data_IF_126588550920
#
_entry.id   IF_126588550920
#
_cell.length_a   1.000
_cell.length_b   1.000
_cell.length_c   1.000
_cell.angle_alpha   90.00
_cell.angle_beta   90.00
_cell.angle_gamma   90.00
#
_symmetry.space_group_name_H-M   'P 1'
#
loop_
_entity.id
_entity.type
_entity.pdbx_description
1 polymer ?
#
# COMPACT_ATOMS: atom_id res chain seq x y z
N UNK A 1 12.45 -27.68 17.95
CA UNK A 1 11.96 -26.70 18.88
C UNK A 1 12.26 -25.56 17.58
N UNK A 2 11.60 -24.20 18.03
CA UNK A 2 11.31 -23.45 16.60
C UNK A 2 12.34 -22.53 16.29
N UNK A 3 13.30 -22.68 15.39
CA UNK A 3 14.42 -21.98 14.42
C UNK A 3 14.10 -20.88 13.98
N UNK A 4 14.88 -19.77 14.03
CA UNK A 4 14.52 -18.55 13.23
C UNK A 4 15.86 -18.19 12.21
N UNK A 5 15.85 -17.88 11.13
CA UNK A 5 17.16 -17.32 10.73
C UNK A 5 16.69 -15.54 10.49
N UNK A 6 18.07 -15.60 11.24
CA UNK A 6 18.63 -14.32 11.81
C UNK A 6 19.18 -13.54 10.29
N UNK A 7 19.25 -12.48 9.34
CA UNK A 7 19.87 -12.16 8.11
C UNK A 7 20.13 -10.75 8.93
N UNK A 8 22.04 -10.96 8.51
CA UNK A 8 22.49 -9.75 8.86
C UNK A 8 23.30 -9.56 7.59
N UNK A 9 23.51 -8.38 7.30
CA UNK A 9 23.81 -7.18 5.89
C UNK A 9 24.68 -6.36 6.05
N UNK A 10 25.21 -5.20 5.05
CA UNK A 10 26.23 -4.59 5.29
C UNK A 10 27.23 -5.10 6.07
N UNK A 11 27.79 -6.39 6.28
CA UNK A 11 28.86 -6.76 6.93
C UNK A 11 30.19 -6.52 6.10
N UNK A 12 31.54 -5.35 7.32
CA UNK A 12 32.66 -5.29 6.61
C UNK A 12 33.40 -6.50 6.02
N UNK A 13 34.39 -6.27 4.76
CA UNK A 13 35.39 -7.20 4.05
C UNK A 13 35.71 -7.71 5.38
N UNK A 14 35.98 -9.23 5.06
CA UNK A 14 36.91 -10.18 5.90
C UNK A 14 36.15 -10.72 7.26
N UNK A 15 34.85 -10.26 7.40
CA UNK A 15 33.88 -10.51 8.29
C UNK A 15 33.77 -12.14 8.25
N UNK A 16 34.46 -13.24 9.84
CA UNK A 16 34.63 -14.15 9.83
C UNK A 16 33.12 -15.06 10.37
N UNK A 17 33.28 -15.90 10.66
CA UNK A 17 31.67 -16.46 11.25
C UNK A 17 32.23 -16.31 12.84
N UNK A 18 33.08 -16.60 13.18
CA UNK A 18 33.33 -16.26 14.52
C UNK A 18 33.22 -14.88 15.03
N UNK A 19 33.67 -13.86 13.67
CA UNK A 19 32.96 -12.47 14.33
C UNK A 19 31.64 -12.15 14.48
N UNK A 20 30.71 -12.64 13.88
CA UNK A 20 29.17 -12.77 14.04
C UNK A 20 28.97 -13.79 15.24
N UNK A 21 29.41 -14.52 15.57
CA UNK A 21 29.07 -15.03 16.91
C UNK A 21 29.47 -14.72 18.11
N UNK A 22 30.09 -13.34 17.87
CA UNK A 22 30.90 -12.43 19.13
C UNK A 22 30.02 -11.45 19.35
N UNK A 23 29.77 -10.66 17.52
CA UNK A 23 28.51 -9.79 17.70
C UNK A 23 26.87 -10.27 18.12
N UNK A 24 26.44 -11.48 18.26
CA UNK A 24 25.61 -11.76 18.51
C UNK A 24 25.26 -12.12 20.35
N UNK A 25 26.77 -12.58 20.86
CA UNK A 25 27.19 -12.46 22.29
C UNK A 25 27.07 -10.85 23.41
N UNK A 26 27.67 -10.27 22.67
CA UNK A 26 27.88 -8.83 23.07
C UNK A 26 26.75 -7.54 22.91
N UNK A 27 26.00 -7.22 21.51
CA UNK A 27 24.83 -6.63 21.07
C UNK A 27 23.94 -7.32 21.34
N UNK A 28 24.02 -8.79 20.96
CA UNK A 28 22.57 -9.57 21.14
C UNK A 28 22.36 -10.37 22.63
N UNK A 29 22.65 -9.86 23.47
CA UNK A 29 23.09 -10.47 24.57
C UNK A 29 22.26 -11.98 24.66
N UNK A 30 22.79 -12.85 23.67
CA UNK A 30 22.64 -14.38 23.53
C UNK A 30 23.28 -15.08 24.26
N UNK A 31 23.64 -16.47 24.95
CA UNK A 31 24.38 -17.29 25.02
C UNK A 31 24.82 -18.16 23.61
N UNK A 32 26.11 -18.32 23.83
CA UNK A 32 26.98 -19.26 22.81
C UNK A 32 25.96 -20.46 22.29
N UNK A 33 25.48 -20.92 23.36
CA UNK A 33 24.91 -22.26 23.04
C UNK A 33 23.33 -22.05 22.31
N UNK A 34 22.96 -21.20 22.23
CA UNK A 34 22.18 -21.00 21.62
C UNK A 34 21.82 -20.52 20.13
N UNK A 35 23.19 -20.16 19.86
CA UNK A 35 23.53 -19.60 18.37
C UNK A 35 24.04 -20.98 17.91
N UNK A 36 22.56 -21.29 16.22
CA UNK A 36 23.05 -22.88 15.63
C UNK A 36 24.32 -22.07 13.92
N UNK A 37 23.78 -22.83 12.91
CA UNK A 37 24.12 -22.56 11.91
C UNK A 37 24.28 -21.06 11.18
N UNK A 38 25.74 -20.56 11.40
CA UNK A 38 26.74 -19.92 10.61
C UNK A 38 26.77 -19.95 9.29
N UNK A 39 25.98 -18.74 7.85
CA UNK A 39 26.30 -19.02 7.24
C UNK A 39 26.73 -17.61 6.65
N UNK A 40 28.09 -17.51 5.86
CA UNK A 40 28.35 -16.09 5.64
C UNK A 40 28.37 -16.63 3.90
N UNK A 41 27.75 -15.46 2.91
CA UNK A 41 27.56 -14.83 1.91
C UNK A 41 28.13 -13.67 1.41
N UNK A 42 29.70 -13.77 0.97
CA UNK A 42 29.66 -11.85 0.39
C UNK A 42 29.82 -11.20 1.93
N UNK A 43 28.90 -10.26 2.12
CA UNK A 43 29.11 -9.36 2.61
C UNK A 43 27.36 -9.41 3.98
N UNK A 44 27.16 -10.41 3.62
CA UNK A 44 25.73 -11.08 4.17
C UNK A 44 25.76 -12.54 5.33
N UNK A 45 25.16 -12.46 6.40
CA UNK A 45 25.40 -13.44 6.93
C UNK A 45 23.94 -13.86 7.45
N UNK A 46 23.49 -15.55 7.31
CA UNK A 46 22.66 -15.92 7.89
C UNK A 46 22.90 -17.23 8.96
N UNK A 47 21.98 -16.73 10.24
CA UNK A 47 22.55 -17.16 11.35
C UNK A 47 21.01 -17.96 11.90
N UNK A 48 20.95 -19.36 12.02
CA UNK A 48 19.87 -19.83 12.78
C UNK A 48 20.24 -19.58 14.40
N UNK A 49 19.00 -19.09 15.20
CA UNK A 49 18.49 -18.82 16.48
C UNK A 49 17.32 -19.00 16.74
N UNK A 50 16.91 -19.13 18.15
CA UNK A 50 15.58 -19.42 18.89
C UNK A 50 14.31 -18.61 17.97
N UNK A 51 13.28 -18.84 17.65
CA UNK A 51 12.47 -17.98 17.41
C UNK A 51 12.51 -17.34 18.27
N UNK A 52 12.35 -17.86 19.45
CA UNK A 52 11.92 -16.55 20.62
C UNK A 52 12.95 -15.39 21.17
N UNK A 53 14.22 -15.50 20.23
CA UNK A 53 15.12 -14.31 20.65
C UNK A 53 14.85 -13.53 19.44
N UNK A 54 14.68 -14.15 17.84
CA UNK A 54 14.96 -13.76 16.91
C UNK A 54 14.75 -12.25 16.81
N UNK A 55 13.66 -11.89 16.61
CA UNK A 55 13.06 -10.15 16.96
C UNK A 55 13.75 -9.09 17.25
N UNK A 56 14.29 -9.38 18.65
CA UNK A 56 14.74 -9.20 20.04
C UNK A 56 16.34 -8.55 19.03
N UNK A 57 16.74 -9.94 18.82
CA UNK A 57 18.31 -10.06 18.39
C UNK A 57 18.25 -8.88 16.89
N UNK A 58 17.13 -9.21 16.19
CA UNK A 58 17.10 -8.47 14.74
C UNK A 58 17.05 -6.87 15.19
N UNK A 59 16.14 -6.45 16.45
CA UNK A 59 16.07 -5.30 16.89
C UNK A 59 17.27 -4.65 17.23
N UNK A 60 17.97 -5.82 18.50
CA UNK A 60 19.11 -5.43 18.47
C UNK A 60 20.66 -4.94 17.90
N UNK A 61 20.96 -5.89 16.71
CA UNK A 61 21.87 -5.60 15.84
C UNK A 61 21.71 -4.25 14.56
N UNK A 62 20.04 -4.31 14.00
CA UNK A 62 19.83 -3.26 13.10
C UNK A 62 20.21 -2.05 13.46
N UNK A 63 20.90 -1.56 12.85
CA UNK A 63 21.81 -0.31 12.92
C UNK A 63 22.59 -0.39 14.09
N UNK A 64 23.05 -1.71 14.45
CA UNK A 64 24.56 -1.29 15.40
C UNK A 64 25.68 -1.52 14.61
N UNK A 65 27.12 -0.75 14.87
CA UNK A 65 28.30 -0.44 14.54
C UNK A 65 29.16 -1.84 14.07
N UNK A 66 29.40 -2.39 13.42
CA UNK A 66 30.87 -3.10 13.59
C UNK A 66 31.51 -2.68 12.46
N UNK A 67 33.16 -2.35 12.94
CA UNK A 67 34.41 -1.63 12.66
C UNK A 67 33.90 -0.95 11.28
N UNK A 68 33.16 0.36 12.35
CA UNK A 68 33.08 1.65 11.55
C UNK A 68 31.54 1.28 10.37
N UNK A 69 31.24 -0.05 10.39
CA UNK A 69 30.09 -0.13 9.33
C UNK A 69 28.47 -0.35 10.01
N UNK A 70 27.46 -0.07 9.72
CA UNK A 70 26.02 0.13 10.28
C UNK A 70 25.38 -1.11 9.46
N UNK A 71 25.30 -2.08 10.25
CA UNK A 71 24.50 -3.22 10.19
C UNK A 71 22.99 -3.11 9.59
N UNK A 72 22.18 -4.20 9.02
CA UNK A 72 21.50 -4.35 8.38
C UNK A 72 20.81 -5.32 8.95
N UNK A 73 19.68 -5.72 10.05
CA UNK A 73 19.19 -7.45 10.56
C UNK A 73 18.03 -7.45 10.56
N UNK A 74 17.51 -8.38 10.23
CA UNK A 74 15.93 -8.84 10.41
C UNK A 74 15.89 -10.30 10.05
N UNK A 75 14.81 -10.53 10.70
CA UNK A 75 14.44 -12.02 11.11
C UNK A 75 13.66 -13.18 10.04
N UNK A 76 13.98 -13.80 9.37
CA UNK A 76 12.68 -15.11 8.60
C UNK A 76 12.75 -15.93 9.33
N UNK A 77 11.15 -15.84 10.38
CA UNK A 77 10.72 -16.80 10.80
C UNK A 77 10.64 -17.89 9.60
N UNK A 78 11.17 -19.25 10.10
CA UNK A 78 10.47 -20.13 9.49
C UNK A 78 9.29 -20.19 9.50
N UNK A 79 8.39 -20.63 8.83
CA UNK A 79 6.26 -20.46 8.98
C UNK A 79 6.49 -21.24 9.85
N UNK A 80 5.74 -20.54 11.13
CA UNK A 80 5.00 -21.21 12.18
C UNK A 80 4.24 -22.46 12.04
N UNK A 81 5.05 -23.34 12.52
CA UNK A 81 4.56 -24.57 12.03
C UNK A 81 3.05 -24.97 12.52
N UNK A 82 2.26 -24.90 11.38
CA UNK A 82 0.60 -25.06 11.65
C UNK A 82 0.13 -24.93 13.22
N UNK A 83 -0.90 -24.35 12.69
CA UNK A 83 -1.48 -23.55 14.24
C UNK A 83 -2.60 -25.36 14.39
N UNK A 84 -2.37 -25.83 15.49
CA UNK A 84 -2.54 -27.24 16.03
C UNK A 84 -3.51 -28.36 14.94
N UNK A 85 -4.29 -27.43 14.14
CA UNK A 85 -5.76 -27.94 13.35
C UNK A 85 -5.52 -27.93 12.36
N UNK A 86 -4.17 -27.99 11.37
CA UNK A 86 -3.76 -28.21 10.05
C UNK A 86 -4.19 -26.65 9.23
N UNK A 87 -4.81 -25.82 9.73
CA UNK A 87 -5.77 -24.43 9.53
C UNK A 87 -4.29 -23.47 9.03
N UNK A 88 -4.35 -22.72 7.82
CA UNK A 88 -3.56 -22.32 7.01
C UNK A 88 -3.37 -20.57 8.03
N UNK A 89 -2.29 -20.11 8.36
CA UNK A 89 -2.58 -18.84 9.22
C UNK A 89 -3.45 -17.98 8.78
N UNK A 90 -4.24 -17.52 8.91
CA UNK A 90 -5.20 -16.18 8.31
C UNK A 90 -4.38 -15.40 6.97
N UNK A 91 -3.61 -14.42 7.69
CA UNK A 91 -2.30 -13.54 7.19
C UNK A 91 -1.81 -13.95 6.05
N UNK A 92 -1.46 -15.02 6.07
CA UNK A 92 -0.27 -16.17 5.21
C UNK A 92 -1.52 -16.05 4.11
N UNK A 93 -2.40 -16.98 4.17
CA UNK A 93 -3.36 -17.37 3.68
C UNK A 93 -3.47 -16.08 2.19
N UNK A 94 -3.80 -14.63 3.28
CA UNK A 94 -4.46 -13.49 2.50
C UNK A 94 -2.85 -13.06 1.76
N UNK A 95 -1.92 -13.21 2.26
CA UNK A 95 -0.65 -12.89 1.56
C UNK A 95 -0.47 -13.34 0.14
N UNK A 96 -0.13 -14.81 0.00
CA UNK A 96 -0.27 -15.85 -0.48
C UNK A 96 -1.66 -15.64 -1.82
N UNK A 97 -3.12 -15.42 -1.28
CA UNK A 97 -3.76 -14.72 -2.61
C UNK A 97 -3.14 -13.58 -3.25
N UNK A 98 -3.37 -12.50 -2.46
CA UNK A 98 -2.45 -11.38 -2.82
C UNK A 98 -0.85 -11.37 -3.97
N UNK A 99 -0.27 -12.41 -3.75
CA UNK A 99 0.99 -12.39 -4.47
C UNK A 99 0.41 -13.27 -5.78
N UNK A 100 -0.86 -14.54 -5.68
CA UNK A 100 -1.03 -15.03 -6.95
C UNK A 100 -2.11 -14.01 -7.88
N UNK A 101 -2.94 -13.18 -7.47
CA UNK A 101 -3.56 -12.14 -7.59
C UNK A 101 -2.58 -10.99 -8.20
N UNK A 102 -1.60 -10.60 -7.95
CA UNK A 102 -0.88 -9.43 -8.50
C UNK A 102 0.52 -10.79 -9.80
N UNK A 103 0.51 -11.77 -9.54
CA UNK A 103 1.22 -12.58 -10.83
C UNK A 103 0.39 -13.23 -11.66
N UNK A 104 -1.16 -12.86 -11.84
CA UNK A 104 -1.99 -12.88 -12.80
C UNK A 104 -2.04 -12.05 -13.78
N UNK A 105 -2.11 -10.41 -12.79
CA UNK A 105 -2.60 -9.41 -13.35
C UNK A 105 -0.93 -8.88 -14.17
N UNK A 106 0.56 -9.23 -13.59
CA UNK A 106 1.47 -9.41 -14.68
C UNK A 106 1.70 -10.00 -15.27
N UNK A 107 1.06 -11.41 -15.47
CA UNK A 107 0.82 -12.35 -16.76
C UNK A 107 0.02 -12.01 -17.40
N UNK A 108 -1.15 -11.48 -17.47
CA UNK A 108 -2.28 -11.30 -18.17
C UNK A 108 -1.75 -9.55 -19.41
N UNK A 109 -1.03 -8.90 -18.39
CA UNK A 109 -0.07 -7.46 -19.02
C UNK A 109 0.44 -7.82 -19.97
N UNK A 110 1.61 -8.88 -19.47
CA UNK A 110 2.45 -9.60 -20.72
C UNK A 110 2.39 -10.35 -21.16
N UNK A 111 1.03 -10.85 -21.74
CA UNK A 111 0.42 -11.57 -22.68
C UNK A 111 -0.09 -10.70 -23.60
N UNK A 112 -0.85 -9.50 -23.33
CA UNK A 112 -1.29 -8.53 -24.13
C UNK A 112 -0.43 -7.78 -24.51
N UNK A 113 0.59 -7.74 -24.08
CA UNK A 113 1.81 -7.17 -25.02
C UNK A 113 2.46 -8.06 -26.04
N UNK A 114 2.42 -8.99 -25.49
CA UNK A 114 3.02 -10.24 -26.59
C UNK A 114 1.90 -10.11 -27.67
N UNK A 115 0.69 -10.53 -27.65
CA UNK A 115 -0.09 -10.62 -29.27
C UNK A 115 -0.84 -9.51 -29.42
N UNK A 116 -0.69 -8.08 -28.71
CA UNK A 116 -1.64 -7.16 -29.46
C UNK A 116 -0.45 -6.53 -30.59
N UNK A 117 -0.87 -5.97 -31.86
CA UNK A 117 -0.33 -4.94 -32.42
C UNK A 117 -0.15 -3.60 -31.37
N UNK A 118 0.41 -2.48 -31.69
CA UNK A 118 0.47 -1.30 -31.41
C UNK A 118 -0.94 -0.42 -31.62
N UNK A 119 -1.45 -0.29 -32.88
CA UNK A 119 -2.98 -0.11 -32.91
C UNK A 119 -3.77 -1.20 -32.29
N UNK A 120 -3.42 -2.61 -32.32
CA UNK A 120 -4.69 -3.12 -31.31
C UNK A 120 -4.96 -2.71 -29.93
N UNK A 121 -3.27 -2.44 -29.36
CA UNK A 121 -3.02 -2.19 -27.93
C UNK A 121 -3.77 -0.68 -27.56
N UNK A 122 -3.46 0.00 -28.52
CA UNK A 122 -4.24 1.49 -27.89
C UNK A 122 -5.71 1.38 -28.26
N UNK A 123 -6.45 0.69 -29.44
CA UNK A 123 -7.89 0.46 -29.41
C UNK A 123 -8.10 -0.05 -27.58
N UNK A 124 -7.29 -0.82 -26.74
CA UNK A 124 -7.91 -1.19 -25.54
C UNK A 124 -8.56 -0.18 -24.52
N UNK A 125 -7.51 1.27 -25.26
CA UNK A 125 -7.25 2.09 -24.42
C UNK A 125 -6.17 1.74 -23.19
N UNK A 126 -5.13 0.80 -23.28
CA UNK A 126 -4.35 0.62 -22.28
C UNK A 126 -2.89 0.94 -22.63
N UNK A 127 -2.99 1.49 -23.39
CA UNK A 127 -1.36 2.09 -24.08
C UNK A 127 -1.72 3.11 -24.88
N UNK A 128 -0.51 4.02 -24.90
CA UNK A 128 -0.22 5.07 -26.05
C UNK A 128 1.15 4.86 -26.47
N UNK A 129 0.96 5.34 -27.81
CA UNK A 129 2.53 5.00 -28.27
C UNK A 129 2.94 6.48 -28.76
N UNK A 130 3.97 6.68 -29.07
CA UNK A 130 4.82 7.79 -29.58
C UNK A 130 4.82 9.11 -28.88
N UNK A 131 4.50 9.13 -27.65
CA UNK A 131 4.84 10.36 -26.66
C UNK A 131 5.50 11.08 -26.52
N UNK A 132 6.17 12.01 -26.43
CA UNK A 132 7.50 13.05 -26.41
C UNK A 132 7.18 13.87 -25.27
N UNK A 133 8.32 13.39 -24.04
CA UNK A 133 8.33 14.40 -22.92
C UNK A 133 8.78 16.10 -23.89
N UNK A 134 7.72 17.12 -23.23
CA UNK A 134 7.72 18.10 -23.68
C UNK A 134 8.30 19.11 -22.40
N UNK A 135 8.13 18.58 -21.81
CA UNK A 135 8.25 19.61 -20.42
C UNK A 135 8.54 18.44 -19.22
N UNK A 136 9.19 18.97 -18.31
CA UNK A 136 9.27 18.48 -17.00
C UNK A 136 9.46 19.20 -15.66
N UNK A 137 8.15 18.67 -15.08
CA UNK A 137 8.24 20.05 -13.86
C UNK A 137 8.02 19.38 -12.39
N UNK A 138 8.67 20.26 -11.22
CA UNK A 138 8.64 19.62 -9.62
C UNK A 138 7.44 19.64 -9.67
N UNK A 139 7.58 17.88 -8.71
CA UNK A 139 6.26 17.56 -8.39
C UNK A 139 6.17 17.46 -6.82
N UNK A 140 4.85 16.89 -6.09
CA UNK A 140 4.96 16.84 -4.94
C UNK A 140 5.71 15.84 -4.29
N UNK A 141 6.53 15.58 -3.28
CA UNK A 141 7.16 14.54 -2.29
C UNK A 141 8.30 13.98 -3.32
N UNK A 142 9.32 15.57 -3.95
CA UNK A 142 10.67 14.97 -4.52
C UNK A 142 10.07 14.33 -6.12
N UNK A 143 8.85 14.08 -6.33
CA UNK A 143 8.99 13.53 -7.92
C UNK A 143 9.01 14.19 -8.85
N UNK A 144 8.92 14.22 -10.29
CA UNK A 144 8.98 14.93 -11.25
C UNK A 144 7.85 14.90 -12.03
N UNK A 145 7.17 15.69 -13.01
CA UNK A 145 6.12 15.63 -13.59
C UNK A 145 5.96 15.57 -15.02
N UNK A 146 6.28 14.48 -15.73
CA UNK A 146 6.33 14.33 -17.01
C UNK A 146 4.93 15.20 -17.62
N UNK A 147 5.29 15.96 -18.78
CA UNK A 147 4.15 16.48 -19.79
C UNK A 147 4.54 15.77 -21.22
N UNK A 148 3.81 14.62 -21.08
CA UNK A 148 4.03 13.90 -22.77
C UNK A 148 2.69 14.13 -23.78
N UNK A 149 2.97 14.47 -24.47
CA UNK A 149 2.33 14.75 -25.78
C UNK A 149 2.47 14.23 -26.83
N UNK A 150 1.42 13.53 -27.70
CA UNK A 150 1.42 13.05 -29.23
C UNK A 150 1.77 13.92 -30.08
N UNK A 151 2.38 12.85 -31.12
CA UNK A 151 2.98 13.43 -32.48
C UNK A 151 1.90 15.10 -33.21
N UNK A 152 0.76 14.26 -32.92
CA UNK A 152 -0.61 15.29 -33.47
C UNK A 152 -1.66 15.01 -32.57
N UNK A 153 -2.09 16.04 -32.00
CA UNK A 153 -3.40 16.71 -30.68
C UNK A 153 -4.59 16.33 -31.74
N UNK A 154 -5.30 15.76 -30.97
CA UNK A 154 -5.67 15.32 -29.48
C UNK A 154 -5.09 13.85 -29.20
N UNK A 155 -5.03 13.92 -27.90
CA UNK A 155 -4.32 12.57 -27.19
C UNK A 155 -5.34 11.33 -28.12
N UNK A 156 -4.79 10.22 -28.72
CA UNK A 156 -5.38 9.12 -29.09
C UNK A 156 -6.65 8.77 -27.79
N UNK A 157 -8.00 7.98 -27.92
CA UNK A 157 -8.63 7.93 -27.35
C UNK A 157 -8.14 6.70 -26.18
N UNK A 158 -8.27 7.03 -24.79
CA UNK A 158 -7.62 5.82 -23.94
C UNK A 158 -8.41 5.96 -22.43
N UNK A 159 -8.19 4.56 -21.77
CA UNK A 159 -9.03 4.66 -20.15
C UNK A 159 -7.89 5.05 -19.32
N UNK A 160 -6.43 5.71 -19.61
CA UNK A 160 -5.78 5.82 -18.51
C UNK A 160 -6.20 7.27 -17.74
N UNK A 161 -6.79 7.07 -16.29
CA UNK A 161 -7.32 7.93 -15.32
C UNK A 161 -5.72 8.56 -14.41
N UNK A 162 -6.63 9.35 -14.27
CA UNK A 162 -5.77 9.93 -12.86
C UNK A 162 -5.77 9.50 -11.66
N UNK A 163 -4.79 8.50 -11.11
CA UNK A 163 -5.16 7.35 -10.78
C UNK A 163 -3.83 6.26 -11.18
N UNK A 164 -3.97 6.38 -12.16
CA UNK A 164 -3.60 4.96 -12.93
C UNK A 164 -2.54 4.79 -13.05
N UNK A 165 -1.46 3.63 -12.50
CA UNK A 165 -0.59 3.12 -12.71
C UNK A 165 0.43 3.18 -14.03
N UNK A 166 1.04 3.46 -14.62
CA UNK A 166 2.10 3.40 -15.67
C UNK A 166 3.83 3.24 -15.61
N UNK A 167 3.69 2.34 -16.53
CA UNK A 167 4.99 2.05 -16.96
C UNK A 167 5.59 2.99 -18.40
N UNK A 168 6.40 3.82 -18.74
CA UNK A 168 7.18 4.06 -19.58
C UNK A 168 8.43 3.55 -19.70
N UNK A 169 8.28 3.36 -21.59
CA UNK A 169 9.21 2.49 -22.24
C UNK A 169 9.31 3.42 -23.26
N UNK A 170 10.62 3.03 -24.47
CA UNK A 170 11.07 3.23 -25.62
C UNK A 170 9.96 2.81 -26.42
N UNK A 171 9.19 3.80 -26.93
CA UNK A 171 8.24 2.91 -28.68
C UNK A 171 9.71 2.63 -29.71
N UNK A 172 9.76 1.15 -29.29
CA UNK A 172 10.77 0.75 -31.05
C UNK A 172 10.00 0.00 -31.95
N UNK A 173 10.88 -0.13 -33.24
CA UNK A 173 9.85 -1.45 -33.91
C UNK A 173 9.54 -1.96 -33.52
N UNK A 174 8.76 -3.02 -34.30
CA UNK A 174 7.93 -3.90 -34.01
C UNK A 174 8.86 -5.58 -33.75
N UNK A 175 10.32 -5.30 -33.84
CA UNK A 175 11.23 -6.31 -33.62
C UNK A 175 11.64 -6.95 -32.38
N UNK A 176 11.52 -5.61 -30.82
CA UNK A 176 12.27 -5.92 -30.09
C UNK A 176 11.05 -6.03 -28.86
N UNK A 177 9.54 -6.34 -28.67
CA UNK A 177 8.39 -6.01 -28.22
C UNK A 177 8.49 -6.51 -26.15
N UNK A 178 9.41 -8.08 -26.82
CA UNK A 178 9.43 -8.67 -25.33
C UNK A 178 10.10 -8.78 -24.40
N UNK A 179 11.01 -7.66 -24.66
CA UNK A 179 12.62 -7.95 -23.53
C UNK A 179 12.67 -6.10 -23.54
N UNK A 180 11.99 -5.08 -23.61
CA UNK A 180 12.06 -3.93 -23.49
C UNK A 180 12.01 -3.56 -22.20
N UNK A 181 13.07 -3.20 -21.10
CA UNK A 181 12.99 -2.87 -19.95
C UNK A 181 12.16 -1.71 -19.35
N UNK A 182 11.30 -1.56 -18.60
CA UNK A 182 10.65 -0.52 -18.10
C UNK A 182 11.77 0.81 -17.94
N UNK A 183 11.82 2.08 -18.74
CA UNK A 183 12.55 3.12 -18.49
C UNK A 183 12.08 3.83 -16.88
N UNK A 184 10.91 4.26 -16.71
CA UNK A 184 10.38 4.54 -15.44
C UNK A 184 8.89 4.10 -15.03
N UNK A 185 8.50 4.35 -14.00
CA UNK A 185 7.30 3.67 -13.49
C UNK A 185 6.75 4.93 -13.05
N UNK A 186 5.91 5.12 -13.36
CA UNK A 186 4.92 6.27 -12.99
C UNK A 186 3.42 6.32 -12.35
N UNK A 187 2.60 7.32 -12.38
CA UNK A 187 1.20 7.58 -12.03
C UNK A 187 0.74 8.66 -12.75
N UNK A 188 0.08 8.65 -13.36
CA UNK A 188 -0.91 9.41 -14.15
C UNK A 188 -1.19 10.27 -13.09
N UNK A 189 -1.16 11.77 -12.95
CA UNK A 189 -1.42 12.72 -12.42
C UNK A 189 -1.94 13.85 -13.00
N UNK A 190 -2.62 13.48 -14.10
CA UNK A 190 -2.63 14.51 -14.55
C UNK A 190 -3.51 14.42 -16.42
N UNK A 191 -4.88 15.00 -16.96
CA UNK A 191 -5.18 14.40 -18.31
C UNK A 191 -5.47 15.93 -18.75
N UNK A 192 -5.57 16.19 -20.04
CA UNK A 192 -5.57 17.26 -20.79
C UNK A 192 -5.60 16.74 -22.49
N UNK A 193 -6.55 17.82 -23.20
CA UNK A 193 -6.93 17.28 -24.57
C UNK A 193 -5.49 17.05 -25.65
N UNK A 194 -4.52 17.44 -25.22
CA UNK A 194 -3.21 17.13 -25.98
C UNK A 194 -2.10 16.44 -25.08
N UNK A 195 -2.30 16.79 -24.16
CA UNK A 195 -0.89 16.01 -22.97
C UNK A 195 -1.72 15.36 -21.89
N UNK A 196 -0.95 14.29 -21.54
CA UNK A 196 -0.67 13.32 -20.16
C UNK A 196 0.12 13.81 -19.15
N UNK A 197 -0.43 13.80 -18.11
CA UNK A 197 0.64 13.97 -16.98
C UNK A 197 0.90 12.95 -16.32
N UNK A 198 2.28 12.58 -16.28
CA UNK A 198 2.59 11.97 -15.73
C UNK A 198 3.72 11.67 -14.36
N UNK A 199 3.14 11.40 -12.76
CA UNK A 199 4.30 11.84 -11.67
C UNK A 199 5.49 10.18 -11.80
N UNK A 200 6.88 10.57 -12.18
CA UNK A 200 8.15 9.72 -11.82
C UNK A 200 8.51 10.09 -10.86
N UNK A 201 9.39 9.22 -10.13
CA UNK A 201 10.13 9.28 -8.82
C UNK A 201 11.50 10.11 -9.13
N UNK A 202 12.18 9.76 -10.52
CA UNK A 202 13.01 10.17 -11.27
C UNK A 202 12.89 10.41 -12.68
N UNK A 203 12.97 11.37 -13.64
CA UNK A 203 12.67 11.16 -14.76
C UNK A 203 13.38 10.14 -15.91
N UNK A 204 12.85 9.67 -17.11
CA UNK A 204 13.97 8.87 -17.53
C UNK A 204 15.22 9.32 -18.01
N UNK A 205 16.43 8.63 -18.21
CA UNK A 205 17.19 9.33 -19.00
C UNK A 205 17.51 9.39 -20.35
N UNK A 206 16.61 9.71 -21.24
CA UNK A 206 16.74 9.52 -22.48
C UNK A 206 16.79 11.38 -23.28
N UNK A 207 16.98 11.41 -24.73
CA UNK A 207 17.64 12.38 -25.29
C UNK A 207 16.10 12.89 -25.57
N UNK A 208 15.72 14.16 -25.32
CA UNK A 208 15.02 14.69 -25.72
C UNK A 208 14.29 14.59 -27.27
N UNK A 209 13.12 14.53 -27.39
CA UNK A 209 12.03 14.06 -28.45
C UNK A 209 11.87 12.22 -28.68
N UNK A 210 12.94 11.65 -27.56
CA UNK A 210 12.66 9.83 -28.01
C UNK A 210 11.48 9.64 -27.71
N UNK A 211 10.41 9.10 -28.98
CA UNK A 211 8.97 8.18 -28.42
C UNK A 211 8.93 7.59 -27.28
N UNK A 212 8.16 7.79 -26.74
CA UNK A 212 7.52 6.51 -25.25
C UNK A 212 6.38 5.93 -25.90
N UNK A 213 6.37 4.79 -25.22
CA UNK A 213 5.05 4.04 -24.81
C UNK A 213 4.75 4.06 -23.51
N UNK A 214 3.24 4.30 -23.56
CA UNK A 214 2.71 4.31 -21.56
C UNK A 214 1.82 3.37 -21.61
N UNK A 215 1.92 2.23 -20.48
CA UNK A 215 1.17 1.08 -20.55
C UNK A 215 0.71 1.38 -19.10
N UNK A 216 -0.64 1.37 -19.15
CA UNK A 216 -1.10 0.79 -17.74
C UNK A 216 -0.35 -0.78 -17.17
N UNK A 217 0.06 -0.06 -16.13
CA UNK A 217 0.37 -1.28 -15.07
C UNK A 217 -0.16 -1.87 -14.33
N UNK A 218 0.26 -3.03 -13.81
CA UNK A 218 -0.39 -3.09 -12.21
C UNK A 218 0.10 -2.21 -10.94
N UNK A 219 -0.60 -2.12 -9.69
CA UNK A 219 -0.76 -1.16 -9.06
C UNK A 219 0.14 -2.13 -8.08
N UNK A 220 1.70 -2.18 -8.39
CA UNK A 220 2.53 -3.00 -7.21
C UNK A 220 2.44 -1.81 -5.82
N UNK A 221 2.71 -0.47 -6.44
CA UNK A 221 2.48 0.10 -4.90
C UNK A 221 1.11 -0.58 -3.83
N UNK A 222 0.06 -0.12 -4.27
CA UNK A 222 -0.93 -0.75 -3.69
C UNK A 222 -0.78 -2.80 -3.40
N UNK A 223 -0.33 -3.43 -4.22
CA UNK A 223 0.28 -4.86 -3.65
C UNK A 223 1.22 -4.74 -2.78
N UNK A 224 2.68 -3.85 -2.54
CA UNK A 224 2.83 -3.67 -1.42
C UNK A 224 2.72 -3.15 -0.15
N UNK A 225 1.84 -1.79 -0.17
CA UNK A 225 1.03 -1.88 0.78
C UNK A 225 0.32 -2.57 1.49
N UNK A 226 -0.52 -3.18 0.81
CA UNK A 226 -1.43 -4.23 1.41
C UNK A 226 -0.39 -5.21 1.80
N UNK A 227 0.45 -6.04 1.48
CA UNK A 227 1.33 -7.49 2.05
C UNK A 227 1.97 -6.21 3.31
N UNK A 228 2.79 -4.82 3.27
CA UNK A 228 3.36 -4.66 4.84
C UNK A 228 2.55 -4.63 5.42
N UNK A 229 1.35 -4.48 5.51
CA UNK A 229 -0.33 -4.30 6.42
C UNK A 229 -0.89 -5.76 6.92
N UNK A 230 -0.25 -6.88 6.22
CA UNK A 230 -1.17 -7.99 6.63
C UNK A 230 0.56 -8.36 7.11
N UNK A 231 2.09 -8.43 7.18
CA UNK A 231 2.94 -8.41 7.73
C UNK A 231 2.92 -7.65 9.29
N UNK A 232 2.55 -6.70 9.01
CA UNK A 232 2.56 -5.86 10.21
C UNK A 232 1.27 -6.62 11.67
N UNK A 233 -0.20 -6.64 10.50
CA UNK A 233 -1.26 -7.72 11.46
C UNK A 233 -0.50 -8.83 12.06
N UNK A 234 -0.25 -9.58 10.86
CA UNK A 234 0.50 -10.99 11.64
C UNK A 234 1.39 -10.92 12.90
N UNK A 235 1.96 -9.56 12.89
CA UNK A 235 3.59 -9.50 13.83
C UNK A 235 3.30 -8.90 14.64
N UNK A 236 1.74 -8.32 14.89
CA UNK A 236 1.33 -7.54 16.43
C UNK A 236 1.13 -8.00 17.71
N UNK A 237 1.92 -8.33 18.66
CA UNK A 237 2.20 -8.78 19.38
C UNK A 237 1.20 -8.52 20.84
N UNK A 238 1.24 -7.24 20.96
CA UNK A 238 0.67 -6.13 22.03
C UNK A 238 -0.05 -4.74 21.06
N UNK A 239 -0.84 -4.35 21.72
CA UNK A 239 -1.55 -3.09 21.76
C UNK A 239 -2.65 -2.82 21.07
N UNK A 240 -3.47 -2.21 20.14
CA UNK A 240 -4.67 -2.28 19.73
C UNK A 240 -4.81 -2.44 18.42
N UNK A 241 -3.53 -3.15 17.66
CA UNK A 241 -3.70 -3.73 16.42
C UNK A 241 -3.76 -5.02 16.75
N UNK A 242 -3.08 -5.67 17.69
CA UNK A 242 -3.13 -7.31 18.38
C UNK A 242 -4.54 -7.34 18.79
N UNK A 243 -4.87 -6.91 19.40
CA UNK A 243 -6.63 -6.77 20.28
C UNK A 243 -7.51 -6.98 19.10
N UNK A 244 -7.15 -5.89 17.97
CA UNK A 244 -8.03 -5.74 16.63
C UNK A 244 -8.12 -7.03 16.00
N UNK A 245 -6.55 -8.05 15.32
CA UNK A 245 -6.71 -9.36 14.70
C UNK A 245 -7.54 -9.75 15.66
N UNK A 246 -7.37 -10.50 16.94
CA UNK A 246 -8.19 -11.10 17.46
C UNK A 246 -9.77 -11.26 17.45
N UNK A 247 -9.99 -9.63 17.06
CA UNK A 247 -11.39 -9.95 17.13
C UNK A 247 -12.20 -9.99 15.98
N UNK A 248 -11.35 -9.63 14.62
CA UNK A 248 -11.42 -9.34 13.38
C UNK A 248 -11.35 -10.89 12.73
N UNK A 249 -10.77 -11.68 13.40
CA UNK A 249 -10.48 -13.14 13.41
C UNK A 249 -11.20 -14.15 13.87
N UNK A 250 -12.54 -13.67 14.61
CA UNK A 250 -13.07 -14.55 15.64
C UNK A 250 -12.41 -14.66 17.21
N UNK A 251 -11.78 -14.59 17.39
CA UNK A 251 -10.93 -15.18 18.33
C UNK A 251 -11.32 -14.39 19.50
N UNK A 252 -11.70 -13.17 19.39
CA UNK A 252 -12.88 -12.48 20.53
C UNK A 252 -14.20 -11.71 19.90
N UNK A 253 -14.98 -11.61 21.14
CA UNK A 253 -16.07 -11.03 20.08
C UNK A 253 -15.76 -9.36 20.50
N UNK A 254 -16.37 -8.74 19.42
CA UNK A 254 -16.40 -7.31 19.51
C UNK A 254 -17.04 -6.89 20.73
N UNK A 255 -16.43 -5.34 21.32
CA UNK A 255 -17.15 -4.43 22.55
C UNK A 255 -17.99 -3.88 21.66
N UNK A 256 -19.24 -3.55 22.99
CA UNK A 256 -19.63 -1.95 22.85
C UNK A 256 -20.19 -1.61 24.31
N UNK A 257 -20.11 -0.40 24.31
CA UNK A 257 -20.05 0.40 25.98
C UNK A 257 -21.30 0.73 25.93
N UNK A 258 -21.65 1.55 26.81
CA UNK A 258 -22.95 2.19 26.98
C UNK A 258 -23.13 2.85 26.09
N UNK A 259 -24.87 3.40 26.37
CA UNK A 259 -25.80 3.87 24.72
C UNK A 259 -25.41 5.40 25.13
N UNK A 260 -24.68 6.26 24.34
CA UNK A 260 -24.77 8.00 24.77
C UNK A 260 -25.84 8.64 23.74
N UNK A 261 -26.59 9.27 24.92
CA UNK A 261 -27.58 10.27 23.77
C UNK A 261 -26.41 10.59 22.46
N UNK A 262 -27.35 11.26 21.40
CA UNK A 262 -26.27 12.15 20.55
C UNK A 262 -25.99 13.48 21.00
N UNK A 263 -24.61 14.20 20.74
CA UNK A 263 -24.86 15.32 20.57
C UNK A 263 -24.94 16.25 19.86
N UNK A 264 -25.67 15.95 18.31
CA UNK A 264 -26.27 16.69 17.67
C UNK A 264 -27.45 17.43 17.72
N UNK A 265 -27.31 18.36 17.00
CA UNK A 265 -28.55 19.99 17.06
C UNK A 265 -29.48 19.26 17.00
N UNK A 266 -31.23 19.62 16.91
CA UNK A 266 -32.27 19.17 16.64
C UNK A 266 -32.69 19.42 14.90
N UNK A 267 -32.05 20.05 13.70
CA UNK A 267 -31.13 19.92 12.66
C UNK A 267 -31.03 18.60 12.26
N UNK A 268 -30.11 17.76 12.72
CA UNK A 268 -29.65 16.61 12.64
C UNK A 268 -30.51 15.49 12.85
N UNK A 269 -31.21 15.80 13.93
CA UNK A 269 -32.60 14.85 14.40
C UNK A 269 -33.45 14.94 13.45
N UNK A 270 -34.14 15.83 12.80
CA UNK A 270 -34.95 16.29 11.68
C UNK A 270 -35.01 15.27 10.37
N UNK A 271 -33.53 15.76 10.24
CA UNK A 271 -33.00 14.50 8.85
C UNK A 271 -32.79 13.07 8.84
N UNK A 272 -32.57 12.61 9.64
CA UNK A 272 -32.51 10.94 9.91
C UNK A 272 -33.76 10.74 10.38
N UNK A 273 -33.87 9.22 10.05
CA UNK A 273 -34.82 8.34 10.35
C UNK A 273 -34.26 7.59 11.21
N UNK A 274 -35.55 6.72 11.96
CA UNK A 274 -34.93 6.16 13.33
C UNK A 274 -34.08 5.38 12.85
N UNK A 275 -34.11 3.96 11.90
CA UNK A 275 -33.42 2.98 11.79
C UNK A 275 -31.77 3.49 11.44
N UNK A 276 -31.62 5.10 10.99
CA UNK A 276 -30.21 5.17 10.69
C UNK A 276 -29.85 6.20 12.05
N UNK A 277 -30.78 7.08 12.95
CA UNK A 277 -30.23 7.33 14.18
C UNK A 277 -29.91 6.33 14.93
N UNK A 278 -30.84 4.97 14.87
CA UNK A 278 -30.43 3.47 15.66
C UNK A 278 -28.45 3.18 15.35
N UNK A 279 -28.94 3.08 13.97
CA UNK A 279 -27.21 2.76 13.33
C UNK A 279 -25.97 3.69 13.91
N UNK A 280 -26.27 4.85 14.35
CA UNK A 280 -25.01 5.93 14.41
C UNK A 280 -25.10 5.41 16.25
N UNK A 281 -26.37 5.43 16.71
CA UNK A 281 -26.05 5.05 18.15
C UNK A 281 -25.71 3.87 18.63
N UNK A 282 -25.56 3.03 17.66
CA UNK A 282 -25.03 1.22 17.52
C UNK A 282 -23.38 2.07 17.99
N UNK A 283 -22.88 2.44 16.38
CA UNK A 283 -21.53 2.86 16.25
C UNK A 283 -21.06 3.58 17.29
N UNK A 284 -21.39 4.47 18.04
CA UNK A 284 -21.14 4.80 18.79
C UNK A 284 -20.42 4.37 20.37
N UNK A 285 -21.43 3.38 20.56
CA UNK A 285 -21.04 2.22 21.54
C UNK A 285 -19.65 1.38 21.11
N UNK A 286 -19.58 1.11 19.86
CA UNK A 286 -18.43 0.03 19.28
C UNK A 286 -17.42 0.68 20.11
N UNK A 287 -16.73 -0.38 20.63
CA UNK A 287 -14.99 -0.28 21.39
C UNK A 287 -14.14 -0.66 19.99
N UNK A 288 -15.00 -1.56 19.47
CA UNK A 288 -14.01 -2.40 18.34
C UNK A 288 -14.44 -2.04 17.34
N UNK A 289 -15.54 -2.52 16.63
CA UNK A 289 -15.98 -2.47 15.33
C UNK A 289 -17.39 -2.70 15.43
N UNK A 290 -18.40 -1.46 14.64
CA UNK A 290 -19.62 -1.83 13.90
C UNK A 290 -19.97 -1.95 12.62
N UNK A 291 -20.82 -2.45 11.74
CA UNK A 291 -21.15 -2.47 10.44
C UNK A 291 -22.33 -1.85 10.37
N UNK A 292 -22.78 -1.06 9.71
CA UNK A 292 -23.66 -0.76 9.24
C UNK A 292 -23.77 -1.01 7.24
N UNK A 293 -24.96 -1.98 7.85
CA UNK A 293 -25.36 -2.41 6.43
C UNK A 293 -26.99 -1.27 5.56
N UNK A 294 -26.09 -0.99 4.54
CA UNK A 294 -27.49 0.18 3.96
C UNK A 294 -27.54 -0.35 2.49
N UNK A 295 -28.90 -1.27 2.08
CA UNK A 295 -29.31 -1.07 1.02
C UNK A 295 -29.19 0.06 -0.11
N UNK A 296 -29.16 -0.14 -1.29
CA UNK A 296 -29.16 0.92 -2.44
C UNK A 296 -30.37 1.71 -2.21
N UNK A 297 -29.82 3.17 -1.73
CA UNK A 297 -31.58 4.18 -1.51
C UNK A 297 -31.25 4.24 -0.33
N UNK A 298 -30.39 3.81 0.58
CA UNK A 298 -31.18 3.82 1.85
C UNK A 298 -30.41 4.95 2.92
N UNK A 299 -29.85 5.94 2.09
CA UNK A 299 -28.92 7.05 3.20
C UNK A 299 -27.54 6.64 3.24
N UNK A 300 -27.31 5.84 3.16
CA UNK A 300 -25.77 5.31 3.69
C UNK A 300 -24.70 6.25 4.25
N UNK A 301 -24.47 6.99 3.19
CA UNK A 301 -23.77 8.24 2.81
C UNK A 301 -23.89 9.51 3.75
N UNK A 302 -25.30 9.31 4.03
CA UNK A 302 -25.93 10.21 4.61
C UNK A 302 -26.00 10.06 6.40
N UNK A 303 -25.78 8.77 6.83
CA UNK A 303 -26.10 8.21 7.84
C UNK A 303 -24.05 8.31 8.30
N UNK A 304 -23.34 8.20 7.27
CA UNK A 304 -21.73 8.02 7.37
C UNK A 304 -21.56 9.24 7.76
N UNK A 305 -21.87 10.70 7.28
CA UNK A 305 -21.81 12.23 7.26
C UNK A 305 -21.99 12.42 8.73
N UNK A 306 -23.40 11.74 9.43
CA UNK A 306 -24.13 12.22 10.55
C UNK A 306 -23.10 11.75 11.81
N UNK A 307 -22.99 10.30 11.07
CA UNK A 307 -21.76 9.75 12.14
C UNK A 307 -20.58 10.45 12.52
N UNK A 308 -19.86 10.92 11.58
CA UNK A 308 -18.86 11.36 11.56
C UNK A 308 -19.02 12.99 12.54
N UNK A 309 -19.73 13.72 11.74
CA UNK A 309 -20.01 14.65 12.66
C UNK A 309 -20.26 14.74 13.79
N UNK A 310 -20.80 13.81 14.18
CA UNK A 310 -21.07 13.45 15.84
C UNK A 310 -19.73 12.95 16.35
N UNK A 311 -18.50 12.42 15.82
CA UNK A 311 -17.42 11.92 16.47
C UNK A 311 -16.88 13.20 16.63
N UNK A 312 -16.91 14.00 15.70
CA UNK A 312 -16.25 15.54 15.72
C UNK A 312 -16.60 15.96 16.82
N UNK A 313 -18.18 16.84 17.00
CA UNK A 313 -18.89 17.05 18.24
C UNK A 313 -18.12 16.68 19.38
N UNK A 314 -17.75 15.42 19.30
CA UNK A 314 -16.81 14.54 20.73
C UNK A 314 -15.53 14.79 20.47
N UNK A 315 -14.95 16.14 19.62
CA UNK A 315 -13.71 16.03 19.69
C UNK A 315 -12.57 14.47 18.70
N UNK A 316 -12.85 13.68 18.57
CA UNK A 316 -13.08 12.50 18.01
C UNK A 316 -11.91 12.81 16.56
N UNK A 317 -10.69 12.13 16.67
CA UNK A 317 -10.05 12.26 15.35
C UNK A 317 -10.58 11.15 14.52
N UNK A 318 -10.89 11.27 13.06
CA UNK A 318 -11.84 9.86 11.96
C UNK A 318 -10.54 10.54 11.05
N UNK A 319 -10.60 8.99 10.87
CA UNK A 319 -9.98 8.69 9.51
C UNK A 319 -10.48 8.46 8.82
N UNK A 320 -11.33 8.64 7.52
CA UNK A 320 -12.27 8.79 6.65
C UNK A 320 -11.70 7.80 5.91
N UNK A 321 -12.04 6.21 4.91
CA UNK A 321 -11.21 5.83 4.34
C UNK A 321 -12.28 5.19 2.78
N UNK A 322 -12.10 4.84 1.80
CA UNK A 322 -13.02 4.33 0.73
C UNK A 322 -11.92 3.69 -0.16
N UNK A 323 -12.71 2.44 -1.41
CA UNK A 323 -11.63 2.27 -1.97
C UNK A 323 -11.88 2.92 -3.11
N UNK A 324 -12.61 3.67 -3.35
CA UNK A 324 -12.01 4.69 -4.27
C UNK A 324 -12.09 6.30 -4.43
N UNK A 325 -11.54 6.87 -5.09
CA UNK A 325 -11.20 8.68 -5.25
C UNK A 325 -13.14 9.01 -4.95
N UNK A 326 -13.46 9.08 -5.96
CA UNK A 326 -14.83 9.31 -6.37
C UNK A 326 -15.19 8.92 -4.80
N UNK A 327 -15.11 7.96 -4.24
CA UNK A 327 -16.33 7.58 -2.95
C UNK A 327 -15.73 8.53 -2.05
N UNK A 328 -14.36 8.87 -2.06
CA UNK A 328 -13.77 9.71 -0.62
C UNK A 328 -14.07 10.79 -1.44
N UNK A 329 -14.00 12.32 -2.40
CA UNK A 329 -14.50 12.96 -2.83
C UNK A 329 -15.81 13.58 -2.60
N UNK A 330 -16.61 12.54 -2.91
CA UNK A 330 -18.40 12.43 -2.19
C UNK A 330 -18.96 12.18 -0.79
N UNK A 331 -17.86 11.83 -0.23
CA UNK A 331 -17.62 12.04 1.65
C UNK A 331 -17.39 13.18 1.95
N UNK A 332 -15.92 13.40 1.14
CA UNK A 332 -15.26 14.77 1.51
C UNK A 332 -16.44 16.19 1.03
N UNK A 333 -17.21 16.25 0.01
CA UNK A 333 -17.90 16.81 0.00
C UNK A 333 -19.53 17.19 0.59
N UNK A 334 -19.81 16.24 1.21
CA UNK A 334 -21.25 16.20 2.23
C UNK A 334 -20.61 16.71 3.61
N UNK A 335 -19.33 16.44 4.00
CA UNK A 335 -18.91 16.59 5.20
C UNK A 335 -17.99 18.19 5.28
N UNK A 336 -17.92 18.49 4.42
CA UNK A 336 -17.90 20.19 4.13
C UNK A 336 -19.22 21.11 4.38
N UNK A 337 -19.94 20.62 3.65
CA UNK A 337 -21.54 21.04 3.52
C UNK A 337 -22.25 20.92 4.68
N UNK A 338 -21.77 20.07 5.75
CA UNK A 338 -22.08 19.97 6.99
C UNK A 338 -21.37 20.71 7.85
N UNK A 339 -20.42 21.34 7.78
CA UNK A 339 -19.26 22.08 8.31
C UNK A 339 -18.40 21.47 9.20
N UNK A 340 -18.09 19.84 8.75
CA UNK A 340 -16.78 19.45 9.42
C UNK A 340 -15.64 19.66 8.80
N UNK A 341 -14.49 20.25 9.58
CA UNK A 341 -13.47 20.56 9.53
C UNK A 341 -12.95 19.17 8.27
N UNK A 342 -12.68 18.79 7.79
CA UNK A 342 -12.11 18.14 7.05
C UNK A 342 -10.39 17.80 6.16
N UNK A 343 -9.82 17.03 6.30
CA UNK A 343 -8.44 17.41 5.27
C UNK A 343 -8.28 16.04 4.55
N UNK A 344 -8.52 16.28 3.01
CA UNK A 344 -7.98 15.21 2.11
C UNK A 344 -6.92 14.88 1.55
N UNK A 345 -6.40 13.70 2.09
CA UNK A 345 -4.83 12.99 1.45
C UNK A 345 -4.67 12.68 0.58
N UNK A 346 -4.09 13.07 -0.25
CA UNK A 346 -4.48 12.57 -1.87
C UNK A 346 -3.43 13.61 -2.97
N UNK A 347 -3.28 12.69 -4.25
CA UNK A 347 -2.78 13.42 -5.35
C UNK A 347 -3.97 14.81 -5.70
N UNK A 348 -3.27 15.89 -5.94
CA UNK A 348 -4.62 17.37 -5.84
C UNK A 348 -5.37 16.84 -7.45
N UNK A 349 -4.80 16.34 -8.25
CA UNK A 349 -5.23 16.18 -9.54
C UNK A 349 -6.06 14.66 -9.39
N UNK A 350 -6.65 13.87 -8.16
CA UNK A 350 -7.28 12.63 -7.92
C UNK A 350 -8.46 13.27 -7.04
N UNK A 351 -8.70 14.56 -6.81
CA UNK A 351 -9.08 15.09 -6.47
C UNK A 351 -10.52 15.64 -7.10
N UNK A 352 -11.73 15.90 -6.80
CA UNK A 352 -12.75 16.49 -7.51
C UNK A 352 -12.16 18.14 -7.99
N UNK A 353 -12.34 18.87 -8.54
CA UNK A 353 -12.01 20.00 -8.86
C UNK A 353 -12.71 21.44 -7.78
N UNK A 354 -13.81 21.09 -7.27
CA UNK A 354 -14.89 21.83 -6.69
C UNK A 354 -14.40 21.18 -5.01
N UNK A 355 -13.59 20.20 -4.68
CA UNK A 355 -13.01 20.25 -3.25
C UNK A 355 -11.79 20.78 -3.18
#
# INVERSE_FOLDING_TARGET
MNEALLHIESLPPQTTRGTIVRLLIQVGKVDKRLIGRVELRGRAAAVEVPARLADRLAAAIDGATLLNQKLRAWCERAPAASTADGQEDHFERLRRLLDLESRAEDQRALQLLKQLSPEEAQRTGRSLFNLKVVDEQSGLGGRTILRLEPPAPPLPWHRLAVGTPVVLSVAADSSQRGDQQPLSRGVVCGKQESALLVAVDQPPDIERGTPLRVDHSSDQVACFRMRKALDRARSAVDGRLAQFRKVLTGSRAPKFGELTALAGDAESAATLNEPQREAIRHCLTAEDYAIIHGPPGTGKTTTLVEFIAECERREQRVLACAPSNLAVDNLLEKLLQRGVDAVRLGHPARVLPEL
#
